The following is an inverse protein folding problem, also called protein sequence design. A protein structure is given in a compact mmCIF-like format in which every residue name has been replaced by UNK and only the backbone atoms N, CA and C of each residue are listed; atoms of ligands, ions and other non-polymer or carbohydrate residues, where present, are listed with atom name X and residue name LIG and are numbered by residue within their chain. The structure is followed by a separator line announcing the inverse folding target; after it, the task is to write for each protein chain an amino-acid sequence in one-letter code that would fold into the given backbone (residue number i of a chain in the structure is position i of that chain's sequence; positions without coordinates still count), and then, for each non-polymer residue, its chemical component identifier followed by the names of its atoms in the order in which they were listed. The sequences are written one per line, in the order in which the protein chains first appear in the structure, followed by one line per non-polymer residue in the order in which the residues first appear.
data_IF_444598180453
#
_entry.id   IF_444598180453
#
_cell.length_a   1.000
_cell.length_b   1.000
_cell.length_c   1.000
_cell.angle_alpha   90.00
_cell.angle_beta   90.00
_cell.angle_gamma   90.00
#
_symmetry.space_group_name_H-M   'P 1'
#
loop_
_entity.id
_entity.type
_entity.pdbx_description
1 polymer ?
#
# COMPACT_ATOMS: atom_id res chain seq x y z
N UNK A 1 76.78 4.48 27.76
CA UNK A 1 77.42 3.52 29.18
C UNK A 1 76.48 3.45 30.12
N UNK A 2 75.54 2.86 30.91
CA UNK A 2 75.04 2.44 31.63
C UNK A 2 74.85 0.97 32.38
N UNK A 3 74.79 0.24 32.78
CA UNK A 3 74.61 -1.26 32.83
C UNK A 3 74.35 -1.98 34.16
N UNK A 4 73.00 -2.25 34.26
CA UNK A 4 72.87 -3.76 35.33
C UNK A 4 71.62 -4.31 34.36
N UNK A 5 71.22 -5.50 34.54
CA UNK A 5 71.46 -6.44 35.07
C UNK A 5 70.47 -6.98 36.07
N UNK A 6 69.47 -7.71 36.19
CA UNK A 6 69.27 -9.15 36.69
C UNK A 6 67.46 -8.72 36.57
N UNK A 7 66.85 -10.12 36.36
CA UNK A 7 66.92 -11.62 36.03
C UNK A 7 66.40 -12.11 35.16
N UNK A 8 66.21 -13.28 34.74
CA UNK A 8 66.20 -14.63 34.81
C UNK A 8 64.72 -14.96 35.22
N UNK A 9 63.41 -15.57 34.83
CA UNK A 9 63.41 -16.83 34.24
C UNK A 9 62.26 -17.89 33.55
N UNK A 10 62.35 -18.52 33.07
CA UNK A 10 61.77 -19.94 32.47
C UNK A 10 59.94 -19.76 33.15
N UNK A 11 59.43 -20.37 32.35
CA UNK A 11 59.21 -21.90 31.01
C UNK A 11 58.76 -22.71 32.14
N UNK A 12 57.60 -23.90 31.11
CA UNK A 12 57.61 -25.28 31.27
C UNK A 12 55.88 -25.27 32.62
N UNK A 13 54.66 -25.71 31.08
CA UNK A 13 54.21 -27.38 30.79
C UNK A 13 53.92 -28.04 31.57
N UNK A 14 53.25 -28.84 31.25
CA UNK A 14 51.97 -30.13 31.49
C UNK A 14 51.09 -29.63 32.70
N UNK A 15 49.66 -29.96 31.74
CA UNK A 15 49.21 -31.48 31.50
C UNK A 15 49.03 -32.26 32.50
N UNK A 16 47.05 -32.43 32.50
CA UNK A 16 46.67 -33.61 33.05
C UNK A 16 46.71 -33.89 34.79
N UNK A 17 44.72 -34.18 34.61
CA UNK A 17 44.27 -34.93 35.78
C UNK A 17 44.67 -35.16 36.95
N UNK A 18 43.38 -34.91 38.02
CA UNK A 18 42.95 -36.13 38.84
C UNK A 18 42.38 -35.01 39.47
N UNK A 19 40.63 -35.80 39.62
CA UNK A 19 40.18 -36.64 39.99
C UNK A 19 39.58 -36.54 41.94
N UNK A 20 38.35 -36.23 41.96
CA UNK A 20 37.25 -36.82 42.82
C UNK A 20 36.72 -36.76 42.49
N UNK A 21 35.65 -38.29 42.81
CA UNK A 21 34.52 -38.75 42.99
C UNK A 21 34.16 -39.81 44.27
N UNK A 22 33.16 -39.64 44.73
CA UNK A 22 32.21 -40.78 44.96
C UNK A 22 31.53 -40.51 44.50
N UNK A 23 30.18 -41.79 43.37
CA UNK A 23 30.09 -43.08 44.31
C UNK A 23 28.45 -42.43 45.02
N UNK A 24 27.32 -42.84 44.44
CA UNK A 24 27.22 -43.48 43.42
C UNK A 24 25.46 -44.15 43.14
N UNK A 25 24.64 -44.00 42.30
CA UNK A 25 23.53 -44.85 42.30
C UNK A 25 23.08 -44.59 41.28
N UNK A 26 22.97 -45.58 40.01
CA UNK A 26 22.42 -45.21 38.54
C UNK A 26 21.08 -45.85 38.79
N UNK A 27 19.90 -45.42 38.21
CA UNK A 27 18.31 -45.99 37.48
C UNK A 27 18.84 -45.07 36.14
N UNK A 28 17.92 -46.52 35.24
CA UNK A 28 18.15 -45.21 34.07
C UNK A 28 16.83 -45.00 33.72
N UNK A 29 16.17 -44.66 32.52
CA UNK A 29 15.99 -43.48 31.83
C UNK A 29 14.98 -42.91 31.34
N UNK A 30 15.23 -41.32 30.55
CA UNK A 30 14.06 -40.84 29.61
C UNK A 30 12.75 -40.46 30.76
N UNK A 31 13.20 -39.26 30.95
CA UNK A 31 12.00 -37.93 30.66
C UNK A 31 12.44 -36.91 29.95
N UNK A 32 12.24 -36.56 28.58
CA UNK A 32 12.21 -35.35 28.00
C UNK A 32 11.73 -34.29 28.85
N UNK A 33 12.79 -33.48 29.21
CA UNK A 33 12.20 -32.24 29.69
C UNK A 33 11.39 -31.50 28.86
N UNK A 34 10.11 -31.54 28.88
CA UNK A 34 9.06 -30.91 27.93
C UNK A 34 8.97 -29.24 28.89
N UNK A 35 9.47 -28.75 28.30
CA UNK A 35 9.44 -27.02 28.50
C UNK A 35 8.34 -26.54 28.44
N UNK A 36 7.66 -26.27 30.27
CA UNK A 36 6.68 -25.48 30.86
C UNK A 36 6.77 -23.93 30.17
N UNK A 37 7.15 -23.77 29.73
CA UNK A 37 7.54 -22.38 28.55
C UNK A 37 5.83 -22.30 28.36
N UNK A 38 4.91 -22.04 29.35
CA UNK A 38 2.79 -21.80 29.10
C UNK A 38 3.28 -20.82 28.10
N UNK A 39 2.58 -20.89 26.88
CA UNK A 39 2.15 -20.11 25.85
C UNK A 39 0.87 -18.67 26.50
N UNK A 40 1.06 -17.99 26.96
CA UNK A 40 0.02 -17.06 27.31
C UNK A 40 -0.62 -16.74 25.84
N UNK A 41 -1.78 -17.62 25.58
CA UNK A 41 -2.69 -17.73 24.37
C UNK A 41 -3.81 -16.25 24.72
N UNK A 42 -2.86 -15.29 24.48
CA UNK A 42 -3.72 -13.79 24.23
C UNK A 42 -4.03 -13.76 22.75
N UNK A 43 -5.56 -14.04 22.41
CA UNK A 43 -5.37 -14.28 21.04
C UNK A 43 -5.58 -13.10 19.99
N UNK A 44 -4.54 -12.94 20.43
CA UNK A 44 -4.25 -11.55 19.02
C UNK A 44 -5.06 -11.66 17.30
N UNK A 45 -6.74 -11.77 17.42
CA UNK A 45 -6.93 -12.22 16.33
C UNK A 45 -6.20 -11.21 15.09
N UNK A 46 -5.83 -11.59 14.13
CA UNK A 46 -5.65 -10.47 13.56
C UNK A 46 -6.83 -10.02 12.06
N UNK A 47 -7.80 -9.82 12.55
CA UNK A 47 -9.03 -9.73 11.82
C UNK A 47 -8.72 -9.10 10.64
N UNK A 48 -8.51 -9.53 9.59
CA UNK A 48 -7.98 -9.23 7.86
C UNK A 48 -9.35 -8.38 8.02
N UNK A 49 -9.02 -6.69 7.91
CA UNK A 49 -10.32 -6.54 6.72
C UNK A 49 -10.86 -7.26 5.55
N UNK A 50 -11.98 -7.85 5.51
CA UNK A 50 -12.77 -8.01 4.38
C UNK A 50 -13.09 -7.79 2.90
N UNK A 51 -13.35 -7.87 1.65
CA UNK A 51 -14.13 -7.08 1.04
C UNK A 51 -13.39 -5.21 0.95
N UNK A 52 -12.19 -4.77 1.20
CA UNK A 52 -11.72 -3.56 0.89
C UNK A 52 -11.70 -3.24 -0.53
N UNK A 53 -12.68 -2.56 -0.99
CA UNK A 53 -13.15 -1.86 -2.25
C UNK A 53 -12.22 -0.32 -2.47
N UNK A 54 -11.52 -0.83 -3.34
CA UNK A 54 -10.29 0.91 -3.65
C UNK A 54 -9.10 0.93 -2.29
N UNK A 55 -7.96 1.56 -4.14
CA UNK A 55 -6.58 1.39 -2.96
C UNK A 55 -6.49 2.55 -2.12
N UNK A 56 -5.53 2.62 -1.35
CA UNK A 56 -5.28 3.51 -0.58
C UNK A 56 -3.96 4.32 -1.44
N UNK A 57 -3.85 4.26 -2.30
CA UNK A 57 -2.70 4.92 -3.06
C UNK A 57 -0.98 5.59 -2.43
N UNK A 58 -1.33 5.12 -1.49
CA UNK A 58 -0.05 5.64 -0.30
C UNK A 58 -0.06 6.65 0.34
N UNK A 59 -1.22 6.77 0.65
CA UNK A 59 -1.87 8.28 0.91
C UNK A 59 -3.43 8.41 1.89
N UNK A 60 -2.84 9.41 3.07
CA UNK A 60 -3.99 9.09 3.66
C UNK A 60 -5.43 10.00 3.16
N UNK A 61 -6.53 10.02 4.06
CA UNK A 61 -7.84 9.97 3.23
C UNK A 61 -7.91 11.34 2.40
N UNK A 62 -7.46 12.26 3.17
CA UNK A 62 -7.83 13.70 2.67
C UNK A 62 -6.52 13.98 1.60
N UNK A 63 -5.84 13.58 1.63
CA UNK A 63 -5.11 13.65 0.73
C UNK A 63 -5.26 13.21 -0.66
N UNK A 64 -5.73 11.67 -0.72
CA UNK A 64 -6.72 10.62 -1.71
C UNK A 64 -7.50 11.53 -2.51
N UNK A 65 -8.62 12.01 -1.18
CA UNK A 65 -9.52 12.44 -1.83
C UNK A 65 -9.18 13.77 -2.93
N UNK A 66 -8.22 14.51 -2.24
CA UNK A 66 -7.81 15.84 -2.76
C UNK A 66 -7.09 15.21 -4.68
N UNK A 67 -6.11 14.57 -4.51
CA UNK A 67 -5.55 13.72 -5.24
C UNK A 67 -6.57 13.14 -6.45
N UNK A 68 -7.95 12.45 -5.55
CA UNK A 68 -8.95 12.16 -6.71
C UNK A 68 -9.52 12.88 -7.57
N UNK A 69 -10.27 14.15 -6.54
CA UNK A 69 -11.26 15.40 -6.83
C UNK A 69 -9.95 16.07 -8.52
N UNK A 70 -8.54 15.99 -7.98
CA UNK A 70 -7.87 16.68 -9.19
C UNK A 70 -7.84 15.91 -10.14
N UNK A 71 -7.57 14.62 -10.50
CA UNK A 71 -7.58 13.89 -11.46
C UNK A 71 -8.89 13.15 -12.36
N UNK A 72 -9.89 13.76 -11.38
CA UNK A 72 -11.50 13.49 -11.98
C UNK A 72 -11.92 14.84 -12.70
N UNK A 73 -11.03 16.07 -12.16
CA UNK A 73 -11.62 17.41 -13.00
C UNK A 73 -10.50 18.08 -14.25
N UNK A 74 -9.45 17.22 -14.38
CA UNK A 74 -8.26 17.35 -15.34
C UNK A 74 -8.78 16.25 -16.66
N UNK A 75 -9.28 14.99 -15.97
CA UNK A 75 -9.80 14.33 -17.15
C UNK A 75 -11.01 14.58 -17.90
N UNK A 76 -11.95 15.40 -17.04
CA UNK A 76 -12.91 16.25 -17.67
C UNK A 76 -12.53 17.02 -18.72
N UNK A 77 -11.71 17.64 -18.04
CA UNK A 77 -11.12 19.41 -18.44
C UNK A 77 -10.38 18.59 -20.26
N UNK A 78 -9.61 17.83 -19.93
CA UNK A 78 -9.23 17.56 -21.14
C UNK A 78 -9.35 15.90 -21.74
N UNK A 79 -10.42 15.21 -21.71
CA UNK A 79 -11.53 14.04 -22.32
C UNK A 79 -10.24 13.09 -21.74
N UNK A 80 -8.94 13.23 -22.23
CA UNK A 80 -7.81 12.03 -21.58
C UNK A 80 -7.10 12.62 -20.72
N UNK A 81 -5.99 11.35 -19.67
CA UNK A 81 -4.90 11.98 -19.34
C UNK A 81 -3.95 10.49 -19.13
N UNK A 82 -2.98 10.47 -18.90
CA UNK A 82 -1.56 9.85 -18.66
C UNK A 82 -1.41 9.35 -16.88
N UNK A 83 -1.74 8.47 -16.57
CA UNK A 83 -0.94 8.62 -15.03
C UNK A 83 -0.42 7.09 -14.69
N UNK A 84 -0.25 6.53 -13.58
CA UNK A 84 -0.30 5.20 -13.75
C UNK A 84 -1.28 4.34 -13.59
N UNK A 85 -1.22 3.04 -13.12
CA UNK A 85 -2.17 2.04 -13.90
C UNK A 85 -3.27 2.30 -12.83
N UNK A 86 -2.72 2.56 -11.81
CA UNK A 86 -3.19 2.34 -9.98
C UNK A 86 -4.00 3.31 -9.93
N UNK A 87 -3.74 4.73 -10.46
CA UNK A 87 -4.31 5.69 -10.37
C UNK A 87 -5.95 6.00 -11.45
N UNK A 88 -5.35 5.15 -12.60
CA UNK A 88 -6.54 5.02 -13.99
C UNK A 88 -7.54 4.53 -12.93
N UNK A 89 -7.69 3.42 -12.64
CA UNK A 89 -8.01 2.45 -12.19
C UNK A 89 -9.12 2.85 -10.69
N UNK A 90 -8.70 3.43 -9.90
CA UNK A 90 -9.46 4.57 -8.80
C UNK A 90 -10.17 5.52 -9.37
N UNK A 91 -9.56 6.12 -10.42
CA UNK A 91 -10.81 7.84 -11.47
C UNK A 91 -11.37 7.19 -11.86
N UNK A 92 -11.28 6.33 -12.43
CA UNK A 92 -12.80 5.61 -13.21
C UNK A 92 -14.18 5.61 -12.34
N UNK A 93 -13.96 5.30 -11.27
CA UNK A 93 -14.94 5.24 -10.74
C UNK A 93 -15.47 6.26 -10.34
N UNK A 94 -14.70 7.70 -9.97
CA UNK A 94 -15.19 8.90 -9.69
C UNK A 94 -15.45 9.44 -11.31
N UNK A 95 -14.75 9.71 -11.94
CA UNK A 95 -15.51 10.18 -13.51
C UNK A 95 -17.04 9.27 -13.95
N UNK A 96 -16.76 8.38 -14.32
CA UNK A 96 -17.86 7.65 -14.15
C UNK A 96 -19.26 7.96 -13.32
N UNK A 97 -19.37 8.14 -12.78
CA UNK A 97 -20.03 8.93 -11.46
C UNK A 97 -20.79 10.02 -12.07
N UNK A 98 -19.41 10.95 -12.34
CA UNK A 98 -19.79 12.60 -12.62
C UNK A 98 -20.48 12.55 -13.90
N UNK A 99 -20.08 11.54 -14.81
CA UNK A 99 -21.02 11.11 -16.04
C UNK A 99 -22.51 10.92 -15.83
N UNK A 100 -22.62 9.76 -14.87
CA UNK A 100 -23.98 9.81 -14.65
C UNK A 100 -24.65 10.87 -13.68
N UNK A 101 -24.04 11.59 -12.87
CA UNK A 101 -24.81 12.46 -12.55
C UNK A 101 -25.06 13.54 -13.83
N UNK A 102 -24.38 14.07 -14.19
CA UNK A 102 -24.70 14.99 -15.71
C UNK A 102 -25.78 14.43 -16.57
N UNK A 103 -25.79 13.51 -16.70
CA UNK A 103 -26.87 12.65 -17.46
C UNK A 103 -28.45 12.58 -16.98
N UNK A 104 -28.28 12.43 -15.33
CA UNK A 104 -29.91 13.09 -14.90
C UNK A 104 -30.03 14.31 -14.85
N UNK A 105 -29.11 15.11 -14.93
CA UNK A 105 -29.55 16.86 -15.09
C UNK A 105 -30.45 17.48 -14.06
N UNK A 106 -30.75 16.89 -13.11
CA UNK A 106 -31.49 17.45 -12.09
C UNK A 106 -30.10 18.29 -10.98
N UNK A 107 -31.22 20.00 -10.32
CA UNK A 107 -30.24 20.42 -9.88
C UNK A 107 -29.57 19.75 -8.15
N UNK A 108 -30.02 18.43 -7.99
CA UNK A 108 -29.65 18.27 -6.52
C UNK A 108 -28.27 16.87 -7.15
N UNK A 109 -28.07 16.56 -8.52
CA UNK A 109 -27.05 16.58 -9.36
C UNK A 109 -25.79 17.26 -9.66
N UNK A 110 -26.45 18.57 -10.47
CA UNK A 110 -25.72 19.83 -10.27
C UNK A 110 -24.99 20.44 -8.57
N UNK A 111 -25.68 20.07 -8.03
CA UNK A 111 -25.45 20.44 -6.33
C UNK A 111 -24.12 19.58 -6.29
N UNK A 112 -24.17 18.52 -5.89
CA UNK A 112 -23.09 17.10 -6.13
C UNK A 112 -22.13 17.33 -6.56
N UNK A 113 -21.93 17.77 -7.92
CA UNK A 113 -21.40 17.86 -8.92
C UNK A 113 -19.99 18.74 -8.65
N UNK A 114 -21.09 20.30 -8.40
CA UNK A 114 -20.29 21.13 -8.02
C UNK A 114 -19.51 21.37 -6.31
N UNK A 115 -19.89 20.27 -5.64
CA UNK A 115 -19.39 20.10 -4.64
C UNK A 115 -18.04 18.75 -4.62
N UNK A 116 -17.91 18.09 -6.05
CA UNK A 116 -16.59 17.49 -5.69
C UNK A 116 -15.68 18.30 -6.98
N UNK A 117 -16.23 18.79 -8.04
CA UNK A 117 -15.25 19.01 -8.84
C UNK A 117 -14.94 20.90 -8.93
N UNK A 118 -13.44 20.98 -9.66
CA UNK A 118 -12.85 22.43 -9.09
C UNK A 118 -13.71 23.81 -9.67
N UNK A 119 -13.73 23.39 -10.97
CA UNK A 119 -14.10 24.33 -11.70
C UNK A 119 -15.83 24.77 -11.94
N UNK A 120 -16.49 25.77 -11.93
CA UNK A 120 -17.89 25.80 -11.97
C UNK A 120 -17.93 25.73 -13.71
N UNK A 121 -17.35 26.34 -14.87
CA UNK A 121 -17.76 26.06 -15.90
C UNK A 121 -17.23 24.99 -16.70
N UNK A 122 -16.58 24.34 -16.11
CA UNK A 122 -16.47 22.64 -16.12
C UNK A 122 -17.57 21.86 -16.17
N UNK A 123 -18.81 22.34 -15.10
CA UNK A 123 -19.63 21.30 -14.69
C UNK A 123 -21.00 22.31 -15.39
N UNK A 124 -20.96 23.09 -15.74
CA UNK A 124 -21.77 23.36 -16.87
C UNK A 124 -21.65 22.96 -18.40
N UNK A 125 -20.46 23.06 -18.55
CA UNK A 125 -20.04 22.30 -19.73
C UNK A 125 -20.58 20.64 -19.87
N UNK A 126 -20.21 19.69 -18.94
CA UNK A 126 -20.20 18.67 -18.74
C UNK A 126 -21.97 18.65 -18.41
N UNK A 127 -22.72 19.26 -18.28
CA UNK A 127 -23.76 18.66 -17.52
C UNK A 127 -25.04 19.14 -19.32
N UNK A 128 -24.09 20.08 -19.77
CA UNK A 128 -24.64 20.64 -21.13
C UNK A 128 -24.59 19.04 -22.37
N UNK A 129 -23.42 18.50 -22.66
CA UNK A 129 -22.58 18.01 -23.62
C UNK A 129 -23.07 16.50 -23.48
N UNK A 130 -23.32 15.97 -21.97
CA UNK A 130 -23.33 14.93 -21.60
C UNK A 130 -24.69 14.13 -21.66
N UNK A 131 -25.35 14.90 -21.90
CA UNK A 131 -27.07 14.50 -22.24
C UNK A 131 -26.93 13.61 -23.92
N UNK A 132 -26.36 13.94 -24.73
CA UNK A 132 -26.35 13.83 -26.24
C UNK A 132 -25.19 12.96 -26.12
N UNK A 133 -24.19 13.29 -25.78
CA UNK A 133 -22.97 12.39 -25.67
C UNK A 133 -23.46 11.25 -25.40
N UNK A 134 -23.84 10.66 -24.12
CA UNK A 134 -24.19 9.48 -23.21
C UNK A 134 -25.45 8.65 -23.06
N UNK A 135 -26.10 9.07 -23.97
CA UNK A 135 -27.61 9.02 -24.37
C UNK A 135 -27.88 7.38 -23.96
N UNK A 136 -27.36 6.66 -25.10
CA UNK A 136 -28.15 5.55 -25.03
C UNK A 136 -26.68 4.60 -24.31
N UNK A 137 -26.13 4.91 -23.85
CA UNK A 137 -24.93 4.53 -22.70
C UNK A 137 -24.97 4.17 -21.60
N UNK A 138 -25.78 3.38 -20.58
CA UNK A 138 -25.75 2.86 -19.31
C UNK A 138 -24.36 3.07 -18.36
N UNK A 139 -23.43 2.95 -19.18
CA UNK A 139 -22.26 3.04 -18.26
C UNK A 139 -21.30 2.49 -18.58
N UNK A 140 -19.69 2.34 -17.97
CA UNK A 140 -18.83 2.43 -18.92
C UNK A 140 -18.44 3.53 -19.70
N UNK A 141 -18.61 5.22 -19.11
CA UNK A 141 -18.29 6.10 -19.33
C UNK A 141 -16.36 6.62 -19.88
N UNK A 142 -15.84 6.00 -19.07
CA UNK A 142 -14.36 6.11 -19.43
C UNK A 142 -13.35 4.45 -19.67
N UNK A 143 -12.49 4.98 -20.58
CA UNK A 143 -11.77 3.32 -21.14
C UNK A 143 -10.32 3.91 -20.50
N UNK A 144 -9.72 2.93 -20.07
CA UNK A 144 -8.24 2.89 -19.34
C UNK A 144 -7.83 1.84 -20.48
N UNK A 145 -6.80 2.85 -21.22
CA UNK A 145 -5.63 2.13 -21.88
C UNK A 145 -4.59 1.68 -21.29
N UNK A 146 -3.79 0.57 -21.41
CA UNK A 146 -2.49 0.23 -20.73
C UNK A 146 -1.28 0.66 -21.50
N UNK A 147 -0.45 1.64 -21.02
CA UNK A 147 0.81 2.05 -21.58
C UNK A 147 1.97 1.40 -20.70
N UNK A 148 3.31 1.58 -21.46
CA UNK A 148 4.44 1.25 -20.87
C UNK A 148 4.83 1.53 -19.38
N UNK A 149 6.03 1.10 -19.18
CA UNK A 149 7.01 1.34 -18.02
C UNK A 149 7.84 2.42 -18.19
N UNK A 150 7.43 3.57 -16.95
CA UNK A 150 8.05 4.66 -16.36
C UNK A 150 9.47 4.50 -16.52
N UNK A 151 10.22 5.27 -17.61
CA UNK A 151 12.39 5.30 -16.96
C UNK A 151 12.09 5.24 -15.80
N UNK A 152 12.96 4.56 -14.89
CA UNK A 152 13.60 5.26 -13.91
C UNK A 152 12.80 4.62 -12.58
N UNK A 153 11.55 5.41 -12.05
CA UNK A 153 10.78 3.89 -11.48
C UNK A 153 9.89 3.27 -11.63
N UNK A 154 10.34 2.62 -12.90
CA UNK A 154 9.47 1.49 -13.27
C UNK A 154 8.23 1.17 -13.17
N UNK A 155 7.43 2.00 -13.15
CA UNK A 155 6.07 2.63 -13.04
C UNK A 155 5.15 2.00 -14.18
N UNK A 156 4.10 1.06 -14.50
CA UNK A 156 2.71 1.18 -15.45
C UNK A 156 2.43 1.81 -15.54
N UNK A 157 2.53 2.99 -16.26
CA UNK A 157 1.05 3.66 -16.64
C UNK A 157 0.44 3.32 -17.32
N UNK A 158 -0.47 4.42 -17.81
CA UNK A 158 -2.11 4.27 -18.42
C UNK A 158 -3.09 5.03 -18.22
N UNK A 159 -3.19 5.26 -19.66
CA UNK A 159 -4.14 6.36 -19.98
C UNK A 159 -5.31 5.84 -19.47
N UNK A 160 -5.95 7.17 -19.21
CA UNK A 160 -7.93 7.12 -18.97
C UNK A 160 -8.42 8.24 -20.02
N UNK A 161 -9.78 7.46 -20.92
CA UNK A 161 -9.95 8.28 -21.68
C UNK A 161 -11.41 8.45 -21.68
N UNK A 162 -12.31 9.73 -21.86
CA UNK A 162 -13.58 9.68 -22.02
C UNK A 162 -14.42 8.90 -23.78
N UNK A 163 -14.75 8.06 -23.62
CA UNK A 163 -15.60 7.54 -24.91
C UNK A 163 -16.35 8.36 -25.68
#
# INVERSE_FOLDING_TARGET
MKARLVALAAVAVLNGALAYTPAGVGFLPGRVAVSRASPSIGSSVEMMRHAVRGGRLGRPADQRKALLRALTTECIRHGAITTTLTKCKEVRKTVDHMVTLAKDGSLHARRQALGYIYDKQLVHALFEGAADRYKDREGGYTRITRGDFRRGDNTQMGTIELV
#
